data_IF_911665229706
#
_entry.id   IF_911665229706
#
_cell.length_a   1.000
_cell.length_b   1.000
_cell.length_c   1.000
_cell.angle_alpha   90.00
_cell.angle_beta   90.00
_cell.angle_gamma   90.00
#
_symmetry.space_group_name_H-M   'P 1'
#
loop_
_entity.id
_entity.type
_entity.pdbx_description
1 polymer ?
#
# COMPACT_ATOMS: atom_id res chain seq x y z
N UNK A 1 -21.88 42.58 -14.71
CA UNK A 1 -21.12 42.79 -13.85
C UNK A 1 -21.11 41.59 -13.34
N UNK A 2 -20.36 41.01 -12.45
CA UNK A 2 -20.11 39.78 -11.46
C UNK A 2 -19.32 40.22 -10.09
N UNK A 3 -19.67 39.46 -8.39
CA UNK A 3 -19.12 40.04 -7.44
C UNK A 3 -17.53 39.61 -7.40
N UNK A 4 -17.27 40.06 -6.54
CA UNK A 4 -15.61 39.86 -6.05
C UNK A 4 -15.46 38.58 -5.64
N UNK A 5 -14.85 37.68 -5.64
CA UNK A 5 -14.74 36.46 -4.86
C UNK A 5 -13.34 36.59 -4.06
N UNK A 6 -14.47 36.49 -2.46
CA UNK A 6 -13.50 36.95 -1.51
C UNK A 6 -12.26 36.01 -0.67
N UNK A 7 -11.17 35.57 -1.59
CA UNK A 7 -10.19 35.01 -0.67
C UNK A 7 -10.15 34.72 0.96
N UNK A 8 -10.93 33.63 1.08
CA UNK A 8 -11.41 33.11 2.42
C UNK A 8 -9.11 32.67 2.92
N UNK A 9 -8.92 33.04 3.80
CA UNK A 9 -7.31 32.87 4.00
C UNK A 9 -7.58 31.53 5.50
N UNK A 10 -7.19 30.78 5.00
CA UNK A 10 -7.12 29.37 5.95
C UNK A 10 -6.27 29.40 6.53
N UNK A 11 -5.77 29.06 7.35
CA UNK A 11 -3.93 29.10 8.36
C UNK A 11 -3.50 27.57 7.89
N UNK A 12 -2.70 27.59 6.86
CA UNK A 12 -2.20 26.69 6.37
C UNK A 12 -1.13 25.71 7.51
N UNK A 13 -1.01 24.75 8.84
CA UNK A 13 -0.10 23.92 9.22
C UNK A 13 1.68 23.54 8.65
N UNK A 14 2.27 24.85 9.25
CA UNK A 14 3.46 25.00 8.71
C UNK A 14 4.10 23.50 9.37
N UNK A 15 5.03 22.68 8.61
CA UNK A 15 5.86 21.46 8.84
C UNK A 15 6.90 22.58 9.27
N UNK A 16 7.92 22.28 9.73
CA UNK A 16 9.24 23.21 10.31
C UNK A 16 10.50 22.00 10.14
N UNK A 17 11.18 22.14 8.83
CA UNK A 17 12.57 22.48 9.15
C UNK A 17 13.01 21.03 8.39
N UNK A 18 12.67 20.75 6.62
CA UNK A 18 13.27 20.37 5.67
C UNK A 18 14.22 21.40 4.75
N UNK A 19 15.35 21.76 5.08
CA UNK A 19 15.66 22.57 3.86
C UNK A 19 16.54 21.79 2.63
N UNK A 20 15.38 22.47 1.18
CA UNK A 20 16.16 22.33 -0.14
C UNK A 20 15.27 21.12 -0.84
N UNK A 21 14.06 20.88 0.09
CA UNK A 21 12.90 20.46 -0.98
C UNK A 21 11.68 21.71 -1.16
N UNK A 22 11.56 21.83 -2.69
CA UNK A 22 10.47 22.69 -2.63
C UNK A 22 9.02 22.67 -1.92
N UNK A 23 8.31 23.51 -1.67
CA UNK A 23 7.16 23.48 -1.08
C UNK A 23 6.37 23.04 -1.51
N UNK A 24 6.30 21.21 -1.34
CA UNK A 24 5.06 20.47 -1.92
C UNK A 24 3.69 21.00 -1.09
N UNK A 25 3.15 21.46 -1.73
CA UNK A 25 1.36 21.65 -1.05
C UNK A 25 1.23 19.95 -1.31
N UNK A 26 1.46 19.11 -0.35
CA UNK A 26 0.31 17.24 -0.55
C UNK A 26 -0.91 17.73 0.01
N UNK A 27 -1.83 18.19 -0.75
CA UNK A 27 -3.64 18.03 -0.56
C UNK A 27 -3.59 17.38 0.32
N UNK A 28 -4.34 17.89 1.49
CA UNK A 28 -4.56 16.48 2.62
C UNK A 28 -5.99 15.61 1.73
N UNK A 29 -5.20 14.68 0.80
CA UNK A 29 -5.39 13.41 0.63
C UNK A 29 -5.67 12.81 1.72
N UNK A 30 -6.79 12.16 1.89
CA UNK A 30 -6.40 11.17 3.01
C UNK A 30 -5.74 9.85 2.62
N UNK A 31 -4.53 9.77 3.27
CA UNK A 31 -3.62 8.99 3.16
C UNK A 31 -4.39 7.33 3.71
N UNK A 32 -4.96 6.58 2.83
CA UNK A 32 -5.37 5.67 3.60
C UNK A 32 -4.78 4.79 3.96
N UNK A 33 -4.46 5.56 5.44
CA UNK A 33 -3.87 4.34 6.69
C UNK A 33 -5.51 3.90 7.09
N UNK A 34 -5.03 2.79 6.47
CA UNK A 34 -6.06 1.84 6.39
C UNK A 34 -6.14 1.55 7.70
N UNK A 35 -6.58 2.05 9.05
CA UNK A 35 -6.96 1.25 10.17
C UNK A 35 -8.09 0.62 9.81
N UNK A 36 -7.92 -1.09 9.17
CA UNK A 36 -8.84 -2.05 8.37
C UNK A 36 -8.97 -2.47 9.63
N UNK A 37 -10.83 -2.03 9.70
CA UNK A 37 -11.41 -2.65 10.94
C UNK A 37 -11.41 -4.02 10.75
N UNK A 38 -10.19 -5.02 10.25
CA UNK A 38 -10.01 -6.08 9.64
C UNK A 38 -9.12 -7.12 10.59
N UNK A 39 -9.94 -8.02 11.70
CA UNK A 39 -9.35 -8.46 12.53
C UNK A 39 -7.60 -8.97 12.11
N UNK A 40 -6.49 -8.72 13.23
CA UNK A 40 -5.43 -9.12 12.95
C UNK A 40 -5.41 -10.78 13.52
N UNK A 41 -5.47 -11.32 11.85
CA UNK A 41 -5.50 -12.57 11.58
C UNK A 41 -3.67 -12.89 11.20
N UNK A 42 -3.43 -14.35 11.90
CA UNK A 42 -2.09 -14.64 11.61
C UNK A 42 -2.15 -15.34 9.94
N UNK A 43 -1.23 -15.49 9.37
CA UNK A 43 -0.47 -15.27 8.08
C UNK A 43 -0.22 -16.60 8.11
N UNK A 44 -1.14 -17.49 6.94
CA UNK A 44 -0.75 -18.35 6.57
C UNK A 44 0.93 -19.26 6.26
N UNK A 45 0.99 -20.49 6.69
CA UNK A 45 2.25 -20.80 7.17
C UNK A 45 3.02 -21.22 5.52
N UNK A 46 2.58 -20.59 4.49
CA UNK A 46 2.18 -20.56 3.22
C UNK A 46 2.34 -19.52 2.59
N UNK A 47 2.65 -18.34 3.17
CA UNK A 47 2.32 -17.14 2.73
C UNK A 47 3.54 -16.37 1.83
N UNK A 48 4.94 -16.99 1.90
CA UNK A 48 5.92 -16.63 0.84
C UNK A 48 6.12 -17.44 -0.33
N UNK A 49 5.64 -18.30 -0.32
CA UNK A 49 5.53 -19.22 -1.83
C UNK A 49 4.14 -18.89 -2.16
N UNK A 50 2.81 -18.89 -1.92
CA UNK A 50 1.86 -18.79 -2.08
C UNK A 50 1.31 -18.20 -3.71
N UNK A 51 0.55 -19.11 -4.30
CA UNK A 51 0.40 -18.75 -6.06
C UNK A 51 -0.89 -17.42 -5.94
N UNK A 52 -0.44 -16.96 -6.75
CA UNK A 52 -1.83 -15.83 -7.21
C UNK A 52 -3.36 -16.44 -7.16
N UNK A 53 -3.37 -17.62 -7.86
CA UNK A 53 -4.61 -18.15 -7.92
C UNK A 53 -5.37 -18.54 -6.50
N UNK A 54 -4.40 -19.34 -5.43
CA UNK A 54 -4.37 -19.35 -3.93
C UNK A 54 -4.69 -18.91 -3.43
N UNK A 55 -4.17 -17.25 -3.06
CA UNK A 55 -4.29 -15.79 -2.48
C UNK A 55 -5.51 -15.25 -2.87
N UNK A 56 -5.78 -15.63 -4.72
CA UNK A 56 -7.34 -14.38 -4.82
C UNK A 56 -8.57 -15.63 -4.39
N UNK A 57 -8.41 -16.77 -3.57
CA UNK A 57 -9.72 -17.46 -3.01
C UNK A 57 -9.36 -17.25 -1.58
N UNK A 58 -8.40 -16.78 -0.76
CA UNK A 58 -8.39 -16.27 0.36
C UNK A 58 -9.59 -15.46 0.81
N UNK A 59 -10.17 -14.95 1.76
CA UNK A 59 -10.97 -13.98 2.46
C UNK A 59 -9.98 -12.57 2.61
N UNK A 60 -10.49 -11.41 2.82
CA UNK A 60 -9.69 -10.32 2.72
C UNK A 60 -8.51 -9.93 3.71
N UNK A 61 -8.93 -10.25 5.34
CA UNK A 61 -8.17 -10.86 6.36
C UNK A 61 -6.99 -11.52 5.98
N UNK A 62 -7.18 -12.42 5.90
CA UNK A 62 -6.09 -13.60 5.82
C UNK A 62 -5.31 -13.03 4.40
N UNK A 63 -5.53 -12.40 3.10
CA UNK A 63 -5.00 -11.64 1.96
C UNK A 63 -3.74 -10.58 2.39
N UNK A 64 -4.49 -9.78 3.32
CA UNK A 64 -4.11 -8.81 4.40
C UNK A 64 -2.69 -9.56 5.20
N UNK A 65 -3.03 -10.21 5.45
CA UNK A 65 -2.15 -10.92 6.60
C UNK A 65 -0.81 -11.78 5.47
N UNK A 66 -1.09 -12.19 4.35
CA UNK A 66 -0.19 -12.60 3.47
C UNK A 66 0.86 -11.73 3.03
N UNK A 67 -0.01 -10.80 2.86
CA UNK A 67 0.82 -9.19 2.18
C UNK A 67 1.91 -8.78 3.21
N UNK A 68 1.46 -8.63 4.34
CA UNK A 68 1.85 -8.16 5.53
C UNK A 68 3.07 -9.06 5.44
N UNK A 69 3.20 -10.26 5.52
CA UNK A 69 4.07 -11.11 5.86
C UNK A 69 5.38 -11.13 5.09
N UNK A 70 4.41 -11.03 3.12
CA UNK A 70 5.89 -10.65 2.51
C UNK A 70 6.42 -9.34 2.75
N UNK A 71 6.13 -8.52 3.37
CA UNK A 71 6.82 -6.62 3.38
C UNK A 71 7.74 -6.87 4.65
N UNK A 72 7.30 -7.86 5.51
CA UNK A 72 7.91 -7.64 6.40
C UNK A 72 9.50 -8.22 5.96
N UNK A 73 9.69 -9.41 5.15
CA UNK A 73 11.01 -9.28 4.41
C UNK A 73 11.92 -8.41 4.60
N UNK A 74 13.16 -8.85 5.03
CA UNK A 74 14.17 -8.25 4.48
C UNK A 74 14.41 -7.36 2.77
N UNK A 75 14.37 -6.38 2.29
CA UNK A 75 14.70 -5.68 1.00
C UNK A 75 12.44 -5.67 0.73
N UNK A 76 12.16 -5.40 1.45
CA UNK A 76 10.45 -5.13 0.58
C UNK A 76 11.36 -3.41 0.12
N UNK A 77 10.78 -3.64 -1.02
CA UNK A 77 10.71 -2.18 -1.74
C UNK A 77 9.60 -1.33 -1.67
N UNK A 78 8.55 -1.88 -1.03
CA UNK A 78 7.60 -0.73 -0.85
C UNK A 78 7.55 0.30 0.93
N UNK A 79 8.35 0.21 1.42
CA UNK A 79 9.01 0.35 3.17
C UNK A 79 8.11 -0.25 3.96
N UNK A 80 8.33 0.67 5.21
CA UNK A 80 7.31 0.24 6.53
C UNK A 80 5.85 0.30 6.18
N UNK A 81 5.69 1.18 5.71
CA UNK A 81 4.04 1.37 5.83
C UNK A 81 3.45 0.79 4.34
N UNK A 82 4.10 0.31 3.48
CA UNK A 82 4.18 -0.54 2.01
C UNK A 82 2.62 -1.19 2.26
N UNK A 83 2.17 -1.36 2.88
CA UNK A 83 0.91 -2.39 3.50
C UNK A 83 -0.14 -2.30 2.34
N UNK A 84 -1.14 -1.58 2.57
CA UNK A 84 -1.79 -0.49 1.61
C UNK A 84 -1.96 -0.98 -0.14
N UNK A 85 -0.18 -0.51 -0.23
CA UNK A 85 0.23 -0.24 -1.82
C UNK A 85 0.33 -2.07 -2.18
N UNK A 86 1.02 -2.95 -1.04
CA UNK A 86 1.12 -3.98 -1.66
C UNK A 86 -0.06 -4.84 -1.94
N UNK A 87 -1.17 -4.52 -1.49
CA UNK A 87 -2.54 -5.08 -1.20
C UNK A 87 -3.08 -4.64 -2.51
N UNK A 88 -3.07 -3.42 -3.03
CA UNK A 88 -3.56 -3.00 -4.33
C UNK A 88 -2.87 -3.78 -5.62
N UNK A 89 -1.67 -4.05 -5.38
CA UNK A 89 -0.54 -4.40 -6.50
C UNK A 89 -0.69 -5.91 -6.54
N UNK A 90 -0.45 -6.63 -5.47
CA UNK A 90 -1.05 -8.14 -5.50
C UNK A 90 -2.70 -8.34 -5.55
N UNK A 91 -3.52 -7.67 -5.42
CA UNK A 91 -5.02 -8.08 -5.86
C UNK A 91 -5.13 -7.53 -7.51
N UNK A 92 -4.35 -6.48 -7.95
CA UNK A 92 -4.45 -6.63 -9.69
C UNK A 92 -3.51 -7.39 -10.11
N UNK A 93 -2.39 -7.48 -9.74
CA UNK A 93 -1.17 -8.32 -10.93
C UNK A 93 -2.03 -10.05 -10.67
N UNK A 94 -2.03 -10.76 -9.46
CA UNK A 94 -3.00 -11.65 -9.27
C UNK A 94 -3.65 -11.99 -9.91
N UNK A 95 -5.49 -11.20 -10.45
CA UNK A 95 -5.85 -11.35 -11.06
C UNK A 95 -5.19 -11.94 -13.16
N UNK A 96 -3.88 -11.28 -13.56
CA UNK A 96 -3.39 -11.67 -14.48
C UNK A 96 -2.44 -12.71 -14.22
N UNK A 97 -1.91 -13.20 -13.23
CA UNK A 97 -0.22 -14.06 -13.14
C UNK A 97 -0.96 -14.97 -12.16
N UNK A 98 -1.83 -15.72 -12.48
CA UNK A 98 -2.49 -16.77 -11.44
C UNK A 98 -1.31 -17.88 -10.89
N UNK A 99 -0.07 -18.12 -11.93
CA UNK A 99 0.54 -19.20 -11.32
C UNK A 99 1.95 -18.59 -10.77
N UNK A 100 1.90 -17.21 -10.79
CA UNK A 100 2.75 -16.26 -10.23
C UNK A 100 3.27 -16.30 -8.52
N UNK A 101 3.50 -16.47 -7.84
CA UNK A 101 3.40 -16.29 -6.48
C UNK A 101 3.83 -14.72 -6.05
N UNK A 102 3.26 -14.38 -5.24
CA UNK A 102 2.00 -13.55 -4.35
C UNK A 102 3.82 -12.45 -3.94
N UNK A 103 4.94 -13.01 -3.81
CA UNK A 103 6.07 -12.59 -3.34
C UNK A 103 6.99 -11.97 -4.58
N UNK A 104 6.79 -12.81 -5.82
CA UNK A 104 7.64 -12.70 -6.88
C UNK A 104 6.17 -11.28 -7.47
N UNK A 105 5.30 -10.87 -6.79
CA UNK A 105 4.49 -9.52 -7.60
C UNK A 105 5.10 -8.38 -6.48
N UNK A 106 5.23 -8.82 -5.20
CA UNK A 106 5.46 -7.33 -4.04
C UNK A 106 6.73 -7.32 -3.58
N UNK A 107 7.92 -8.15 -4.33
CA UNK A 107 9.17 -8.16 -4.12
C UNK A 107 9.67 -7.69 -5.50
N UNK A 108 9.28 -8.33 -6.66
CA UNK A 108 9.62 -8.09 -8.07
C UNK A 108 11.01 -9.65 -8.41
N UNK A 109 10.12 -10.52 -8.97
CA UNK A 109 11.00 -11.36 -9.48
C UNK A 109 11.73 -11.50 -9.42
N UNK A 110 12.63 -12.60 -9.14
CA UNK A 110 14.41 -12.64 -9.64
C UNK A 110 14.21 -12.26 -11.09
N UNK A 111 15.17 -11.87 -11.72
CA UNK A 111 15.30 -11.72 -13.17
C UNK A 111 16.17 -12.93 -13.47
N UNK A 112 16.07 -13.75 -14.29
CA UNK A 112 16.32 -14.93 -14.79
C UNK A 112 17.61 -15.17 -15.27
#
# INVERSE_FOLDING_TARGET
>A
PGPPISSDSDPGSTIPGLPGLPDIDIPNLPLPTRNTDVPEVPAPANALDMTCEEYNDLDEATRVAVVREILAQEGNPLGPDGEFVGQILADAACQFLPTATVSEVLMGGSPP
#
